data_IF_036682080667
#
_entry.id   IF_036682080667
#
_cell.length_a   1.000
_cell.length_b   1.000
_cell.length_c   1.000
_cell.angle_alpha   90.00
_cell.angle_beta   90.00
_cell.angle_gamma   90.00
#
_symmetry.space_group_name_H-M   'P 1'
#
loop_
_entity.id
_entity.type
_entity.pdbx_description
1 polymer ?
#
# COMPACT_ATOMS: atom_id res chain seq x y z
N UNK A 1 -26.95 -1.41 -24.09
CA UNK A 1 -25.25 -1.05 -23.36
C UNK A 1 -26.32 -0.78 -22.17
N UNK A 2 -25.93 -2.01 -21.34
CA UNK A 2 -26.55 -2.00 -19.86
C UNK A 2 -24.60 -1.90 -19.37
N UNK A 3 -24.91 -0.80 -18.55
CA UNK A 3 -23.73 0.02 -17.86
C UNK A 3 -23.81 -1.13 -16.41
N UNK A 4 -22.86 -2.40 -16.27
CA UNK A 4 -22.83 -3.36 -15.22
C UNK A 4 -21.92 -2.28 -14.91
N UNK A 5 -22.93 -0.63 -13.27
CA UNK A 5 -22.37 -0.70 -12.18
C UNK A 5 -22.52 -1.80 -11.28
N UNK A 6 -20.59 -1.91 -10.92
CA UNK A 6 -20.42 -2.34 -9.95
C UNK A 6 -20.61 -1.16 -8.73
N UNK A 7 -21.60 -1.14 -8.23
CA UNK A 7 -22.27 -0.50 -7.04
C UNK A 7 -22.10 -1.83 -5.87
N UNK A 8 -21.31 -1.28 -5.09
CA UNK A 8 -21.43 -1.62 -3.41
C UNK A 8 -21.79 0.08 -3.16
N UNK A 9 -22.91 0.17 -3.43
CA UNK A 9 -23.51 1.52 -1.87
C UNK A 9 -23.91 0.52 -1.10
N UNK A 10 -23.06 0.34 0.07
CA UNK A 10 -23.00 0.28 1.21
C UNK A 10 -24.00 1.35 1.42
N UNK A 11 -24.97 0.62 1.91
CA UNK A 11 -26.23 1.40 2.39
C UNK A 11 -25.70 2.05 3.55
N UNK A 12 -25.38 3.40 3.92
CA UNK A 12 -24.84 4.03 4.87
C UNK A 12 -26.06 3.47 5.82
N UNK A 13 -26.17 2.69 7.34
CA UNK A 13 -26.59 2.27 8.32
C UNK A 13 -26.64 4.28 8.71
N UNK A 14 -27.86 4.40 8.39
CA UNK A 14 -28.56 5.37 9.61
C UNK A 14 -27.69 4.70 10.62
N UNK A 15 -26.82 4.45 11.28
CA UNK A 15 -26.86 4.80 12.84
C UNK A 15 -26.12 6.15 13.84
N UNK A 16 -27.36 7.01 14.52
CA UNK A 16 -26.49 7.56 15.27
C UNK A 16 -25.20 6.61 15.90
N UNK A 17 -23.87 6.80 16.19
CA UNK A 17 -22.72 6.12 16.30
C UNK A 17 -23.21 6.14 17.67
N UNK A 18 -23.83 4.84 18.38
CA UNK A 18 -23.87 4.96 19.16
C UNK A 18 -22.20 4.77 20.40
N UNK A 19 -22.22 6.11 21.08
CA UNK A 19 -20.45 5.71 21.87
C UNK A 19 -20.47 4.65 22.75
N UNK A 20 -19.29 4.01 22.25
CA UNK A 20 -18.94 3.03 22.79
C UNK A 20 -18.26 3.49 24.14
N UNK A 21 -18.79 3.04 25.56
CA UNK A 21 -18.54 3.47 26.80
C UNK A 21 -16.65 2.50 27.14
N UNK A 22 -15.70 2.87 27.02
CA UNK A 22 -14.69 2.16 27.59
C UNK A 22 -13.47 2.45 28.87
N UNK A 23 -13.21 1.82 29.36
CA UNK A 23 -12.13 2.04 30.84
C UNK A 23 -11.16 3.36 30.93
N UNK A 24 -10.91 3.59 29.38
CA UNK A 24 -9.45 3.79 29.18
C UNK A 24 -9.05 3.86 27.97
N UNK A 25 -7.71 4.53 27.32
CA UNK A 25 -7.01 4.91 25.94
C UNK A 25 -6.59 3.05 25.25
N UNK A 26 -6.09 2.72 26.47
CA UNK A 26 -5.67 1.18 26.13
C UNK A 26 -6.76 0.33 25.75
N UNK A 27 -7.89 0.08 26.32
CA UNK A 27 -9.26 -0.58 25.54
C UNK A 27 -9.65 -0.47 24.49
N UNK A 28 -9.46 1.48 24.54
CA UNK A 28 -9.74 1.67 23.19
C UNK A 28 -9.08 1.83 22.27
N UNK A 29 -7.95 1.70 22.18
CA UNK A 29 -7.13 0.75 21.11
C UNK A 29 -7.39 -0.02 20.72
N UNK A 30 -7.37 -1.13 21.79
CA UNK A 30 -7.49 -1.97 21.29
C UNK A 30 -8.82 -2.72 20.21
N UNK A 31 -10.12 -2.46 20.79
CA UNK A 31 -11.40 -2.40 20.25
C UNK A 31 -10.88 -1.60 18.85
N UNK A 32 -10.55 -0.20 18.39
CA UNK A 32 -10.67 0.02 17.09
C UNK A 32 -9.75 -0.67 16.44
N UNK A 33 -8.43 -1.44 16.79
CA UNK A 33 -7.47 -2.32 16.22
C UNK A 33 -8.76 -3.31 15.61
N UNK A 34 -9.36 -4.07 16.61
CA UNK A 34 -10.24 -5.25 16.45
C UNK A 34 -11.21 -4.68 15.19
N UNK A 35 -11.94 -3.47 15.69
CA UNK A 35 -13.17 -2.73 14.68
C UNK A 35 -12.38 -2.64 13.13
N UNK A 36 -11.32 -1.65 13.01
CA UNK A 36 -10.43 -1.76 11.82
C UNK A 36 -10.11 -3.12 11.07
N UNK A 37 -9.30 -4.29 11.55
CA UNK A 37 -9.33 -5.70 11.16
C UNK A 37 -10.81 -5.89 10.66
N UNK A 38 -11.92 -6.36 11.50
CA UNK A 38 -13.25 -6.65 11.03
C UNK A 38 -13.86 -6.14 9.94
N UNK A 39 -13.33 -4.60 9.64
CA UNK A 39 -13.55 -3.99 8.60
C UNK A 39 -13.09 -4.37 7.14
N UNK A 40 -11.88 -4.72 7.46
CA UNK A 40 -10.88 -4.96 5.87
C UNK A 40 -11.73 -6.64 5.85
N UNK A 41 -11.40 -7.33 7.00
CA UNK A 41 -12.06 -9.15 6.51
C UNK A 41 -13.15 -8.88 5.76
N UNK A 42 -14.20 -7.46 6.34
CA UNK A 42 -15.60 -7.78 5.35
C UNK A 42 -15.16 -7.29 4.32
N UNK A 43 -14.38 -6.52 3.84
CA UNK A 43 -14.55 -5.61 2.40
C UNK A 43 -13.93 -6.43 1.44
N UNK A 44 -12.57 -6.88 2.00
CA UNK A 44 -11.25 -6.69 1.04
C UNK A 44 -10.74 -8.18 1.34
N UNK A 45 -11.13 -9.66 2.19
CA UNK A 45 -10.40 -10.62 2.38
C UNK A 45 -10.51 -11.27 0.82
N UNK A 46 -11.30 -11.03 0.02
CA UNK A 46 -11.00 -11.71 -1.25
C UNK A 46 -10.29 -10.47 -2.12
N UNK A 47 -9.60 -9.36 -2.11
CA UNK A 47 -8.78 -8.92 -2.34
C UNK A 47 -7.09 -9.99 -3.04
N UNK A 48 -7.03 -9.80 -3.84
CA UNK A 48 -5.34 -10.08 -4.39
C UNK A 48 -4.36 -9.37 -3.40
N UNK A 49 -4.02 -7.66 -3.27
CA UNK A 49 -3.40 -7.05 -2.81
C UNK A 49 -3.67 -6.37 -1.68
N UNK A 50 -4.88 -5.56 -2.12
CA UNK A 50 -5.01 -4.68 -0.49
C UNK A 50 -6.42 -5.44 0.13
N UNK A 51 -5.90 -6.11 0.50
CA UNK A 51 -6.72 -7.55 1.53
C UNK A 51 -6.20 -6.79 3.32
N UNK A 52 -6.76 -7.73 4.48
CA UNK A 52 -6.18 -7.75 5.45
C UNK A 52 -4.80 -7.69 6.00
N UNK A 53 -4.25 -8.85 5.20
CA UNK A 53 -3.01 -9.39 5.65
C UNK A 53 -1.48 -8.22 4.72
N UNK A 54 -2.01 -7.36 3.93
CA UNK A 54 -1.31 -5.98 3.23
C UNK A 54 -1.66 -5.35 4.52
N UNK A 55 -2.55 -4.64 4.92
CA UNK A 55 -2.73 -3.41 5.88
C UNK A 55 -2.23 -4.17 7.55
N UNK A 56 -2.01 -5.58 7.92
CA UNK A 56 -1.54 -6.36 8.61
C UNK A 56 0.17 -6.11 8.71
N UNK A 57 -0.02 -6.11 7.32
CA UNK A 57 2.28 -6.29 6.96
C UNK A 57 2.52 -4.73 6.96
N UNK A 58 1.55 -3.91 6.78
CA UNK A 58 2.01 -2.08 6.95
C UNK A 58 2.40 -2.29 8.16
N UNK A 59 1.42 -2.04 9.14
CA UNK A 59 1.00 -2.22 10.45
C UNK A 59 2.52 -2.64 11.23
N UNK A 60 2.58 -3.93 10.92
CA UNK A 60 4.08 -4.29 11.96
C UNK A 60 5.53 -3.48 11.16
N UNK A 61 5.37 -2.82 10.08
CA UNK A 61 6.37 -2.89 9.20
C UNK A 61 6.76 -1.50 10.07
N UNK A 62 6.04 -0.82 10.03
CA UNK A 62 6.03 0.48 10.73
C UNK A 62 5.99 0.79 12.03
N UNK A 63 5.95 -0.41 12.86
CA UNK A 63 6.52 -0.20 14.30
C UNK A 63 7.67 -0.91 14.53
N UNK A 64 7.99 -1.76 13.67
CA UNK A 64 9.48 -2.65 13.16
C UNK A 64 10.27 -1.22 12.67
N UNK A 65 10.10 -0.06 12.24
CA UNK A 65 11.13 1.06 11.41
C UNK A 65 10.91 1.98 12.97
N UNK A 66 10.18 2.21 13.50
CA UNK A 66 10.33 3.11 14.70
C UNK A 66 10.48 2.51 15.84
N UNK A 67 10.68 0.92 16.08
CA UNK A 67 11.62 0.44 17.16
C UNK A 67 13.02 0.54 16.42
N UNK A 68 13.27 0.41 15.56
CA UNK A 68 14.73 0.75 15.19
C UNK A 68 15.36 2.18 15.36
N UNK A 69 14.29 3.08 14.82
CA UNK A 69 14.48 4.38 15.46
C UNK A 69 14.77 4.60 16.91
N UNK A 70 14.43 4.04 17.79
CA UNK A 70 14.08 4.02 19.27
C UNK A 70 14.81 3.41 19.91
N UNK A 71 15.52 2.36 19.21
CA UNK A 71 17.00 1.38 19.98
C UNK A 71 18.14 2.49 19.47
N UNK A 72 18.29 3.24 18.72
CA UNK A 72 19.40 3.96 18.91
C UNK A 72 18.99 5.77 19.98
N UNK A 73 17.58 6.21 19.68
CA UNK A 73 17.25 7.44 19.96
C UNK A 73 15.84 7.51 20.68
N UNK A 74 15.66 7.01 21.89
CA UNK A 74 14.25 6.92 22.19
C UNK A 74 13.77 8.50 22.33
N UNK A 75 14.38 9.45 22.17
CA UNK A 75 14.16 10.86 22.32
C UNK A 75 13.30 11.36 21.12
N UNK A 76 13.07 10.10 19.52
CA UNK A 76 12.67 10.60 18.45
C UNK A 76 11.21 9.53 18.44
N UNK A 77 11.06 9.24 18.72
CA UNK A 77 9.83 8.07 19.20
C UNK A 77 9.09 8.12 20.41
N UNK A 78 7.71 8.34 20.44
CA UNK A 78 6.80 8.31 21.35
C UNK A 78 5.94 7.13 21.49
N UNK A 79 5.71 6.90 22.84
CA UNK A 79 4.79 5.55 22.39
C UNK A 79 3.31 6.12 21.70
N UNK A 80 2.75 7.50 21.34
CA UNK A 80 1.59 7.75 20.87
C UNK A 80 2.37 7.36 18.78
N UNK A 81 3.11 7.52 18.79
CA UNK A 81 3.99 7.40 17.26
C UNK A 81 3.50 5.88 17.10
N UNK A 82 3.94 5.46 18.00
CA UNK A 82 3.89 3.38 18.18
C UNK A 82 1.83 3.55 18.04
N UNK A 83 1.73 3.82 18.90
CA UNK A 83 0.14 3.65 19.00
C UNK A 83 -0.55 4.37 17.23
N UNK A 84 -0.30 5.54 17.01
CA UNK A 84 -0.33 5.99 15.51
C UNK A 84 -0.31 4.76 14.19
N UNK A 85 1.24 4.55 15.08
CA UNK A 85 1.51 3.63 13.65
C UNK A 85 0.44 2.55 13.27
N UNK A 86 0.44 1.66 14.54
CA UNK A 86 -0.82 0.55 14.59
C UNK A 86 -1.77 0.61 14.31
N UNK A 87 -2.46 2.01 14.76
CA UNK A 87 -3.87 2.44 13.97
C UNK A 87 -3.90 2.90 12.09
N UNK A 88 -2.89 3.68 12.04
CA UNK A 88 -2.80 4.49 10.55
C UNK A 88 -2.08 3.07 9.71
N UNK A 89 -1.42 1.89 10.27
CA UNK A 89 -1.29 0.55 9.60
C UNK A 89 -2.08 -0.31 8.97
N UNK A 90 -3.06 -0.36 9.95
CA UNK A 90 -4.69 -1.16 9.55
C UNK A 90 -5.71 -0.06 8.97
N UNK A 91 -5.60 0.96 9.46
CA UNK A 91 -6.43 2.47 8.37
C UNK A 91 -6.03 2.98 7.33
N UNK A 92 -4.63 2.86 6.58
CA UNK A 92 -4.97 3.29 5.36
C UNK A 92 -5.10 3.06 4.14
N UNK A 93 -6.03 1.62 4.11
CA UNK A 93 -6.53 0.86 3.15
C UNK A 93 -8.28 0.90 3.30
N UNK A 94 -8.81 1.24 4.27
CA UNK A 94 -9.86 1.38 4.88
C UNK A 94 -11.20 1.70 3.64
N UNK A 95 -10.54 2.23 2.51
CA UNK A 95 -11.53 2.40 1.09
C UNK A 95 -10.48 2.63 -0.09
N UNK A 96 -10.98 1.53 -0.46
CA UNK A 96 -9.93 1.46 -1.66
C UNK A 96 -11.30 0.84 -2.92
N UNK A 97 -11.90 2.31 -3.80
CA UNK A 97 -12.85 2.15 -4.54
C UNK A 97 -12.31 2.69 -5.43
N UNK A 98 -12.56 1.99 -6.93
CA UNK A 98 -12.21 1.78 -8.40
C UNK A 98 -13.33 1.69 -9.00
N UNK A 99 -12.77 2.51 -10.33
CA UNK A 99 -13.38 2.47 -11.26
C UNK A 99 -12.77 1.13 -12.77
N UNK A 100 -13.98 0.82 -13.10
CA UNK A 100 -13.16 -0.49 -14.48
C UNK A 100 -13.24 0.53 -15.76
N UNK A 101 -11.99 0.70 -15.95
CA UNK A 101 -12.06 1.47 -17.66
C UNK A 101 -12.55 0.21 -18.83
N UNK A 102 -12.95 0.80 -19.85
CA UNK A 102 -13.59 -0.16 -20.95
C UNK A 102 -13.03 0.49 -22.17
N UNK A 103 -12.64 1.88 -22.05
CA UNK A 103 -12.05 2.76 -23.09
C UNK A 103 -10.79 2.33 -24.13
N UNK A 104 -11.25 1.09 -24.88
CA UNK A 104 -10.67 1.06 -25.88
C UNK A 104 -8.99 -0.16 -25.99
N UNK A 105 -8.92 -0.20 -24.92
CA UNK A 105 -7.96 -1.19 -24.17
C UNK A 105 -8.15 -2.51 -24.28
N UNK A 106 -6.79 -3.00 -24.93
CA UNK A 106 -7.57 -4.73 -24.85
C UNK A 106 -7.71 -5.46 -23.00
N UNK A 107 -7.04 -4.68 -21.92
CA UNK A 107 -6.96 -4.85 -21.41
C UNK A 107 -8.05 -3.99 -19.56
N UNK A 108 -9.39 -4.37 -19.76
CA UNK A 108 -9.90 -3.84 -18.22
C UNK A 108 -9.04 -3.76 -17.53
N UNK A 109 -8.37 -2.37 -17.11
CA UNK A 109 -7.63 -2.47 -15.57
C UNK A 109 -8.75 -1.50 -14.40
N UNK A 110 -8.53 -1.75 -13.31
CA UNK A 110 -8.92 -1.12 -12.19
C UNK A 110 -7.93 0.08 -12.35
N UNK A 111 -8.85 1.16 -12.47
CA UNK A 111 -8.65 2.44 -11.71
C UNK A 111 -8.75 3.09 -10.64
N UNK A 112 -8.36 3.20 -10.18
CA UNK A 112 -8.22 3.40 -8.39
C UNK A 112 -8.20 4.60 -8.09
N UNK A 113 -9.46 4.98 -7.21
CA UNK A 113 -9.44 7.00 -7.00
C UNK A 113 -8.59 7.05 -6.44
N UNK A 114 -7.27 7.16 -7.09
CA UNK A 114 -6.20 7.95 -6.39
C UNK A 114 -6.61 9.91 -5.84
N UNK A 115 -5.98 9.53 -4.70
CA UNK A 115 -5.79 11.32 -4.40
C UNK A 115 -6.15 11.74 -2.48
N UNK A 116 -5.62 12.31 -2.06
CA UNK A 116 -5.74 12.81 -0.47
C UNK A 116 -5.89 14.66 -0.59
N UNK A 117 -5.03 15.16 -1.67
CA UNK A 117 -5.78 16.50 -1.39
C UNK A 117 -7.00 16.94 -2.48
N UNK A 118 -8.03 18.28 -2.52
CA UNK A 118 -8.51 18.12 -3.61
C UNK A 118 -7.92 18.52 -5.00
N UNK A 119 -6.72 18.75 -4.83
CA UNK A 119 -5.80 19.29 -6.10
C UNK A 119 -5.46 18.04 -6.73
N UNK A 120 -5.18 16.56 -6.05
CA UNK A 120 -4.63 15.24 -6.27
C UNK A 120 -5.88 14.69 -7.75
N UNK A 121 -7.24 15.48 -7.77
CA UNK A 121 -8.34 13.99 -7.69
C UNK A 121 -8.58 15.53 -9.60
N UNK A 122 -7.53 14.75 -10.61
CA UNK A 122 -7.42 15.35 -11.71
C UNK A 122 -9.16 14.62 -12.52
N UNK A 123 -9.61 16.10 -12.73
CA UNK A 123 -10.79 16.31 -13.41
C UNK A 123 -11.88 15.40 -13.30
N UNK A 124 -11.92 14.48 -12.23
CA UNK A 124 -13.70 14.17 -11.22
C UNK A 124 -13.55 14.45 -10.34
N UNK A 125 -14.63 14.44 -9.85
CA UNK A 125 -15.27 15.14 -8.51
C UNK A 125 -15.17 14.16 -7.18
N UNK A 126 -14.52 12.94 -7.20
CA UNK A 126 -14.25 12.29 -6.06
C UNK A 126 -13.28 11.88 -5.56
N UNK A 127 -13.57 12.40 -3.91
CA UNK A 127 -12.68 12.05 -2.79
C UNK A 127 -11.89 10.94 -3.46
N UNK A 128 -10.10 10.87 -3.49
CA UNK A 128 -9.32 9.57 -3.05
C UNK A 128 -9.45 8.73 -1.95
N UNK A 129 -8.80 7.42 -2.51
CA UNK A 129 -8.88 6.44 -1.15
C UNK A 129 -8.26 6.92 -0.11
N UNK A 130 -7.12 7.22 -0.12
CA UNK A 130 -6.47 8.04 0.95
C UNK A 130 -7.13 8.60 2.14
N UNK A 131 -7.69 9.97 1.31
CA UNK A 131 -8.62 10.78 2.23
C UNK A 131 -9.65 10.45 2.95
N UNK A 132 -10.06 9.70 2.11
CA UNK A 132 -10.95 8.56 3.00
C UNK A 132 -11.16 7.49 3.67
N UNK A 133 -9.99 7.01 3.76
CA UNK A 133 -9.64 6.27 4.56
C UNK A 133 -8.70 6.81 6.06
N UNK A 134 -8.49 7.81 5.75
CA UNK A 134 -8.00 8.73 6.88
C UNK A 134 -9.47 9.60 7.57
N UNK A 135 -10.19 9.73 6.80
CA UNK A 135 -11.78 9.99 7.41
C UNK A 135 -12.57 9.18 8.43
N UNK A 136 -12.76 7.85 7.75
CA UNK A 136 -13.24 6.53 8.26
C UNK A 136 -12.26 6.08 9.00
N UNK A 137 -10.92 5.77 9.41
CA UNK A 137 -10.30 5.93 10.66
C UNK A 137 -10.66 6.66 12.32
N UNK A 138 -10.77 7.98 11.72
CA UNK A 138 -11.19 9.29 12.45
C UNK A 138 -12.53 9.01 13.05
N UNK A 139 -13.44 8.71 11.94
CA UNK A 139 -14.77 8.51 12.91
C UNK A 139 -14.54 7.29 13.63
N UNK A 140 -14.10 6.23 13.08
CA UNK A 140 -13.95 4.98 14.52
C UNK A 140 -13.70 5.53 16.06
N UNK A 141 -12.37 6.25 15.54
CA UNK A 141 -11.82 6.96 16.85
C UNK A 141 -12.90 7.42 17.65
N UNK A 142 -13.60 8.53 17.04
CA UNK A 142 -14.82 9.25 17.39
C UNK A 142 -15.53 8.78 18.23
N UNK A 143 -16.16 7.09 18.11
CA UNK A 143 -16.97 6.38 18.88
C UNK A 143 -16.50 6.06 20.17
N UNK A 144 -15.34 6.36 20.70
CA UNK A 144 -14.99 5.75 22.04
C UNK A 144 -14.85 6.83 23.17
N UNK A 145 -15.67 6.78 23.88
CA UNK A 145 -15.82 7.62 25.23
C UNK A 145 -15.26 7.17 26.18
N UNK A 146 -14.20 7.57 27.51
CA UNK A 146 -14.36 7.37 28.82
C UNK A 146 -15.46 7.28 29.75
N UNK A 147 -15.10 6.92 30.79
CA UNK A 147 -16.15 6.82 31.90
C UNK A 147 -17.19 7.89 32.43
N UNK A 148 -16.64 8.90 31.81
CA UNK A 148 -16.90 10.38 32.79
C UNK A 148 -17.87 10.99 31.11
N UNK A 149 -18.16 10.83 30.02
CA UNK A 149 -18.31 10.55 28.62
C UNK A 149 -16.99 11.52 27.78
N UNK A 150 -16.20 11.59 27.92
CA UNK A 150 -14.90 12.27 26.92
C UNK A 150 -14.55 11.74 26.46
N UNK A 151 -14.28 12.13 25.14
CA UNK A 151 -13.88 11.39 23.86
C UNK A 151 -12.24 10.71 24.21
N UNK A 152 -11.92 9.93 24.15
CA UNK A 152 -10.86 9.26 24.27
C UNK A 152 -9.62 9.70 23.58
N UNK A 153 -9.92 9.92 22.35
CA UNK A 153 -9.16 10.39 21.58
C UNK A 153 -9.76 11.30 20.64
N UNK A 154 -8.64 12.58 20.72
CA UNK A 154 -9.24 14.27 20.20
C UNK A 154 -9.19 13.94 18.76
N UNK A 155 -10.29 13.60 18.02
CA UNK A 155 -10.26 13.82 16.72
C UNK A 155 -10.85 14.92 16.03
N UNK A 156 -10.99 15.97 17.06
CA UNK A 156 -11.46 17.41 16.18
C UNK A 156 -10.81 17.96 14.90
N UNK A 157 -11.82 18.41 14.41
CA UNK A 157 -10.70 19.23 13.33
C UNK A 157 -9.34 20.28 13.91
N UNK A 158 -8.35 19.94 13.34
CA UNK A 158 -7.28 21.20 14.19
C UNK A 158 -6.69 20.47 15.07
N UNK A 159 -6.86 18.99 15.75
CA UNK A 159 -6.45 18.46 16.58
C UNK A 159 -5.25 17.53 16.31
N UNK A 160 -3.77 17.35 16.80
CA UNK A 160 -2.88 17.54 16.84
C UNK A 160 -3.25 15.89 16.21
N UNK A 161 -4.24 14.76 17.09
CA UNK A 161 -4.45 13.38 16.62
C UNK A 161 -4.47 13.84 15.23
N UNK A 162 -5.61 14.15 14.87
CA UNK A 162 -6.04 14.55 13.52
C UNK A 162 -4.88 14.31 12.75
N UNK A 163 -4.25 15.73 12.75
CA UNK A 163 -3.48 15.96 11.88
C UNK A 163 -1.96 15.06 11.75
N UNK A 164 -1.82 14.37 12.76
CA UNK A 164 -0.58 13.08 12.68
C UNK A 164 -1.70 12.03 11.49
N UNK A 165 -2.55 11.39 12.01
CA UNK A 165 -3.50 10.52 11.35
C UNK A 165 -3.33 10.95 10.07
N UNK A 166 -3.82 12.23 9.46
CA UNK A 166 -4.42 12.62 8.04
C UNK A 166 -2.90 12.36 7.38
N UNK A 167 -1.95 12.92 8.45
CA UNK A 167 -0.47 13.52 7.27
C UNK A 167 0.10 11.47 7.31
N UNK A 168 -0.10 10.95 8.09
CA UNK A 168 0.47 9.22 7.60
C UNK A 168 -0.06 9.15 7.20
N UNK A 169 -1.60 9.23 6.74
CA UNK A 169 -1.92 8.42 5.48
C UNK A 169 -2.44 9.06 4.13
N UNK A 170 -1.70 10.19 4.36
CA UNK A 170 -1.40 11.09 3.13
C UNK A 170 -0.22 10.60 2.52
N UNK A 171 0.67 10.29 3.35
CA UNK A 171 2.18 9.82 2.79
C UNK A 171 2.05 7.92 1.87
N UNK A 172 1.44 7.55 2.32
CA UNK A 172 0.77 6.38 1.43
C UNK A 172 0.50 6.50 -0.08
N UNK A 173 0.02 8.04 -0.31
CA UNK A 173 -0.58 8.25 -1.74
C UNK A 173 0.43 7.85 -2.92
N UNK A 174 0.50 7.06 -3.84
CA UNK A 174 1.56 6.75 -4.64
C UNK A 174 1.19 7.10 -5.92
N UNK A 175 2.09 8.14 -6.30
CA UNK A 175 2.31 9.36 -7.49
C UNK A 175 3.52 8.56 -8.54
N UNK A 176 3.09 8.83 -9.78
CA UNK A 176 4.28 8.17 -10.83
C UNK A 176 4.76 8.97 -11.99
N UNK A 177 5.46 8.74 -12.17
CA UNK A 177 6.75 9.90 -12.89
C UNK A 177 7.61 9.33 -13.60
N UNK A 178 7.96 9.62 -15.22
CA UNK A 178 8.74 8.74 -16.16
C UNK A 178 10.08 9.40 -16.20
N UNK A 179 10.69 9.06 -15.12
CA UNK A 179 12.24 9.57 -14.30
C UNK A 179 13.62 8.60 -15.23
N UNK A 180 14.29 9.35 -15.21
CA UNK A 180 15.77 8.93 -15.76
C UNK A 180 16.35 8.22 -13.91
N UNK A 181 16.47 7.08 -13.76
CA UNK A 181 17.45 6.42 -12.89
C UNK A 181 18.84 6.96 -13.14
N UNK A 182 18.92 7.66 -12.05
CA UNK A 182 20.78 8.14 -13.05
C UNK A 182 21.64 6.52 -12.43
N UNK A 183 21.57 6.03 -11.87
CA UNK A 183 22.08 4.63 -11.53
C UNK A 183 22.19 3.57 -12.67
N UNK A 184 21.12 4.05 -13.33
CA UNK A 184 20.78 2.54 -14.80
C UNK A 184 20.84 3.12 -15.92
N UNK A 185 20.65 4.58 -15.90
CA UNK A 185 20.96 5.21 -17.15
C UNK A 185 19.37 5.12 -18.34
N UNK A 186 18.70 4.01 -18.10
CA UNK A 186 17.24 4.29 -18.52
C UNK A 186 16.02 5.76 -17.74
N UNK A 187 15.06 5.83 -18.83
CA UNK A 187 13.82 6.11 -18.28
C UNK A 187 12.98 4.88 -17.88
N UNK A 188 12.48 4.99 -16.57
CA UNK A 188 11.45 4.09 -16.37
C UNK A 188 10.59 4.57 -15.04
N UNK A 189 9.67 4.18 -15.25
CA UNK A 189 8.41 4.09 -14.52
C UNK A 189 8.61 4.41 -12.80
N UNK A 190 8.46 5.54 -12.49
CA UNK A 190 9.33 5.94 -11.02
C UNK A 190 7.54 6.33 -9.97
N UNK A 191 7.81 5.32 -9.25
CA UNK A 191 6.73 4.97 -8.58
C UNK A 191 6.59 5.98 -6.82
N UNK A 192 6.16 6.93 -6.66
CA UNK A 192 6.85 7.93 -4.83
C UNK A 192 5.50 8.24 -4.41
N UNK A 193 6.19 8.58 -3.43
CA UNK A 193 4.82 9.31 -2.35
C UNK A 193 4.91 10.54 -2.37
N UNK A 194 4.40 11.18 -3.21
CA UNK A 194 4.30 12.77 -3.37
C UNK A 194 4.65 13.73 -1.86
N UNK A 195 3.30 13.51 -0.63
CA UNK A 195 2.92 13.86 0.40
C UNK A 195 4.46 13.56 1.50
N UNK A 196 5.60 12.83 1.56
CA UNK A 196 6.41 12.13 1.74
C UNK A 196 7.81 13.09 1.92
N UNK A 197 7.76 14.61 2.53
CA UNK A 197 8.80 15.75 2.13
C UNK A 197 10.34 15.45 3.08
N UNK A 198 10.90 16.25 3.39
CA UNK A 198 11.52 16.24 4.28
C UNK A 198 11.44 16.62 5.60
N UNK A 199 10.58 17.41 5.28
CA UNK A 199 9.47 18.22 6.69
C UNK A 199 8.76 16.77 7.54
N UNK A 200 8.52 16.03 6.77
CA UNK A 200 7.79 14.14 7.04
C UNK A 200 8.31 14.25 8.66
N UNK A 201 7.33 13.62 9.80
CA UNK A 201 7.88 12.66 10.55
C UNK A 201 8.46 11.67 10.50
N UNK A 202 8.79 11.23 11.71
CA UNK A 202 9.59 9.64 11.81
C UNK A 202 8.57 8.78 11.79
N UNK A 203 7.64 9.03 12.13
CA UNK A 203 5.68 8.20 12.01
C UNK A 203 5.54 8.29 10.45
N UNK A 204 5.89 9.70 9.38
CA UNK A 204 5.05 9.65 8.62
C UNK A 204 5.76 8.84 7.50
N UNK A 205 7.30 8.75 7.51
CA UNK A 205 8.08 7.69 7.41
C UNK A 205 8.44 6.71 7.37
N UNK A 206 8.11 6.15 8.75
CA UNK A 206 7.61 4.75 9.05
C UNK A 206 6.72 3.93 8.25
N UNK A 207 5.20 4.93 7.98
CA UNK A 207 3.88 4.66 7.40
C UNK A 207 4.85 4.08 5.81
N UNK A 208 5.18 5.25 5.02
CA UNK A 208 5.00 5.66 3.83
C UNK A 208 6.48 4.33 3.15
N UNK A 209 7.43 4.14 4.43
CA UNK A 209 8.61 3.00 4.38
C UNK A 209 7.32 1.51 3.99
N UNK A 210 6.79 1.77 4.95
CA UNK A 210 6.14 -0.31 5.18
C UNK A 210 5.11 -0.53 4.32
N UNK A 211 4.42 0.93 3.89
CA UNK A 211 3.28 0.68 2.79
C UNK A 211 4.01 0.17 1.26
N UNK A 212 5.44 0.72 0.93
CA UNK A 212 5.57 0.70 -0.61
C UNK A 212 6.59 0.14 -1.04
N UNK A 213 7.68 0.17 0.41
CA UNK A 213 8.99 -0.58 0.61
C UNK A 213 9.01 -1.65 1.34
N UNK A 214 8.18 -2.12 2.32
CA UNK A 214 8.03 -3.45 3.52
C UNK A 214 8.54 -4.70 2.77
N UNK A 215 7.46 -5.10 1.33
CA UNK A 215 8.05 -5.93 0.85
C UNK A 215 8.92 -5.91 -0.16
N UNK A 216 9.79 -4.96 -0.61
CA UNK A 216 10.55 -5.08 -1.24
C UNK A 216 11.92 -5.40 0.25
N UNK A 217 11.45 -4.77 1.27
CA UNK A 217 12.72 -5.31 2.34
C UNK A 217 12.61 -6.37 3.15
N UNK A 218 11.76 -7.47 2.97
CA UNK A 218 11.64 -8.53 3.36
C UNK A 218 12.72 -9.40 3.71
N UNK A 219 13.03 -10.26 4.25
CA UNK A 219 13.91 -11.47 4.48
C UNK A 219 13.70 -12.60 3.02
N UNK A 220 11.92 -12.49 2.92
CA UNK A 220 12.17 -13.40 2.26
C UNK A 220 11.79 -12.68 0.87
N UNK A 221 12.32 -13.49 -0.06
CA UNK A 221 12.68 -13.17 -2.11
C UNK A 221 10.57 -12.86 -2.37
N UNK A 222 10.41 -14.22 -1.59
CA UNK A 222 8.99 -14.94 -2.03
C UNK A 222 7.74 -14.23 -1.39
N UNK A 223 8.05 -13.35 -0.67
CA UNK A 223 7.19 -12.62 -0.20
C UNK A 223 7.28 -11.60 -0.91
N UNK A 224 8.29 -10.91 -1.23
CA UNK A 224 8.40 -9.32 -2.33
C UNK A 224 7.72 -10.01 -3.68
N UNK A 225 8.01 -11.02 -4.59
CA UNK A 225 7.18 -11.59 -5.63
C UNK A 225 5.90 -11.77 -5.58
N UNK A 226 5.40 -12.44 -4.54
CA UNK A 226 3.91 -12.76 -4.44
C UNK A 226 3.14 -11.96 -4.36
N UNK A 227 3.34 -10.40 -3.57
CA UNK A 227 3.11 -9.54 -3.15
C UNK A 227 3.30 -8.51 -4.57
N UNK A 228 4.13 -8.57 -5.13
CA UNK A 228 3.63 -7.88 -6.37
C UNK A 228 2.71 -8.43 -7.97
N UNK A 229 3.08 -10.24 -7.35
CA UNK A 229 1.87 -10.76 -8.30
C UNK A 229 0.96 -10.14 -8.22
N UNK A 230 0.71 -10.20 -6.69
CA UNK A 230 -0.99 -9.64 -6.21
C UNK A 230 -1.42 -8.90 -6.98
N UNK A 231 -0.52 -7.69 -6.67
CA UNK A 231 -0.94 -6.26 -7.36
C UNK A 231 -1.20 -6.38 -8.50
N UNK A 232 -0.31 -7.45 -9.28
CA UNK A 232 -0.89 -7.82 -10.94
C UNK A 232 -2.34 -8.23 -11.10
N UNK A 233 -2.79 -9.27 -10.56
CA UNK A 233 -4.10 -9.84 -10.47
C UNK A 233 -5.18 -8.84 -9.84
N UNK A 234 -4.96 -8.26 -9.04
CA UNK A 234 -6.05 -7.11 -8.68
C UNK A 234 -6.05 -5.61 -9.77
N UNK A 235 -5.43 -5.75 -10.20
CA UNK A 235 -5.24 -4.24 -11.58
C UNK A 235 -5.79 -5.08 -12.77
N UNK A 236 -5.21 -6.03 -12.64
CA UNK A 236 -6.02 -7.21 -14.18
C UNK A 236 -7.40 -8.11 -13.94
N UNK A 237 -8.26 -7.54 -13.34
CA UNK A 237 -9.31 -7.84 -12.81
C UNK A 237 -9.88 -8.68 -14.65
N UNK A 238 -9.84 -8.47 -15.69
CA UNK A 238 -10.45 -8.81 -16.45
C UNK A 238 -9.95 -10.48 -16.82
N UNK A 239 -8.74 -10.29 -16.57
CA UNK A 239 -7.79 -11.45 -16.81
C UNK A 239 -8.32 -12.94 -16.24
N UNK A 240 -8.77 -12.09 -14.79
CA UNK A 240 -9.03 -13.15 -13.73
C UNK A 240 -10.75 -13.36 -13.94
N UNK A 241 -11.21 -12.75 -14.84
CA UNK A 241 -12.52 -12.76 -15.10
C UNK A 241 -12.72 -14.46 -16.73
N UNK A 242 -11.70 -13.65 -17.23
CA UNK A 242 -11.62 -14.88 -18.18
C UNK A 242 -11.25 -16.02 -17.95
N UNK A 243 -10.04 -15.74 -17.00
CA UNK A 243 -9.44 -17.47 -16.35
C UNK A 243 -10.46 -18.38 -15.32
N UNK A 244 -11.40 -17.48 -14.95
CA UNK A 244 -12.48 -18.02 -14.27
C UNK A 244 -13.62 -18.77 -15.25
N UNK A 245 -13.74 -18.12 -16.28
CA UNK A 245 -14.11 -18.72 -17.27
C UNK A 245 -14.01 -19.71 -18.24
N UNK A 246 -12.86 -20.46 -17.86
CA UNK A 246 -12.07 -21.35 -18.65
C UNK A 246 -11.05 -20.84 -19.55
N UNK A 247 -9.55 -21.35 -19.42
CA UNK A 247 -8.40 -20.84 -20.36
C UNK A 247 -9.11 -21.26 -21.58
N UNK A 248 -9.69 -22.67 -21.95
CA UNK A 248 -9.43 -22.97 -23.41
C UNK A 248 -10.92 -22.26 -24.01
N UNK A 249 -11.48 -20.99 -23.65
CA UNK A 249 -12.42 -20.54 -24.21
C UNK A 249 -11.28 -19.21 -24.46
N UNK A 250 -10.26 -18.79 -23.99
CA UNK A 250 -9.40 -17.33 -24.44
C UNK A 250 -8.82 -17.61 -25.62
N UNK A 251 -9.29 -16.86 -26.57
CA UNK A 251 -8.84 -17.19 -27.76
C UNK A 251 -7.19 -16.61 -28.29
N UNK A 252 -6.67 -17.13 -29.08
CA UNK A 252 -4.77 -17.21 -28.99
C UNK A 252 -4.29 -16.07 -29.28
N UNK A 253 -4.68 -14.78 -30.05
CA UNK A 253 -4.71 -13.67 -29.96
C UNK A 253 -4.30 -12.76 -28.07
N UNK A 254 -5.70 -13.38 -27.62
CA UNK A 254 -5.93 -12.67 -26.08
C UNK A 254 -4.74 -13.21 -25.15
N UNK A 255 -4.23 -14.90 -25.43
CA UNK A 255 -3.61 -15.23 -24.52
C UNK A 255 -1.78 -14.99 -24.86
N UNK A 256 -1.68 -14.38 -25.94
CA UNK A 256 -0.59 -14.10 -26.47
C UNK A 256 -0.29 -12.62 -25.70
N UNK A 257 -1.35 -11.82 -25.61
CA UNK A 257 -1.42 -10.18 -25.17
C UNK A 257 -1.59 -10.44 -23.21
N UNK A 258 -2.02 -11.59 -23.15
CA UNK A 258 -1.58 -11.62 -21.29
C UNK A 258 -0.14 -11.91 -21.34
N UNK A 259 0.30 -13.41 -21.66
CA UNK A 259 1.59 -13.14 -21.47
C UNK A 259 2.94 -12.75 -21.54
N UNK A 260 2.50 -11.61 -22.58
CA UNK A 260 3.31 -9.98 -22.71
C UNK A 260 2.97 -9.19 -21.76
N UNK A 261 1.92 -9.03 -21.34
CA UNK A 261 1.19 -8.26 -19.74
C UNK A 261 2.70 -9.10 -18.94
N UNK A 262 2.23 -10.33 -18.44
CA UNK A 262 3.30 -10.74 -17.32
C UNK A 262 4.46 -10.53 -17.41
N UNK A 263 5.05 -10.59 -18.62
CA UNK A 263 6.47 -10.51 -19.14
C UNK A 263 6.95 -9.02 -18.65
N UNK A 264 6.11 -7.84 -19.50
CA UNK A 264 5.82 -6.92 -19.37
C UNK A 264 6.15 -6.29 -17.41
N UNK A 265 5.21 -6.85 -17.09
CA UNK A 265 4.96 -6.62 -15.34
C UNK A 265 6.37 -7.00 -14.53
N UNK A 266 6.86 -8.46 -15.03
CA UNK A 266 8.23 -8.70 -14.47
C UNK A 266 9.03 -8.18 -14.42
N UNK A 267 9.75 -7.59 -15.96
CA UNK A 267 10.31 -6.39 -15.94
C UNK A 267 10.44 -5.07 -15.30
N UNK A 268 8.93 -4.47 -15.19
CA UNK A 268 8.79 -3.06 -14.67
C UNK A 268 8.80 -3.50 -13.28
N UNK A 269 8.71 -4.36 -12.13
CA UNK A 269 9.30 -4.58 -11.13
C UNK A 269 11.00 -4.22 -10.86
N UNK A 270 11.80 -4.88 -11.83
CA UNK A 270 13.12 -4.90 -11.96
C UNK A 270 13.00 -3.16 -10.97
N UNK A 271 12.33 -2.20 -12.26
CA UNK A 271 12.51 -0.55 -12.20
C UNK A 271 11.86 0.08 -10.51
N UNK A 272 10.69 -0.28 -10.33
CA UNK A 272 9.73 -0.45 -9.16
C UNK A 272 10.85 -0.60 -8.19
N UNK A 273 11.43 -1.54 -7.76
CA UNK A 273 12.50 -2.41 -7.02
C UNK A 273 14.21 -1.12 -7.02
N UNK A 274 14.60 -1.36 -8.08
CA UNK A 274 15.35 0.20 -7.89
C UNK A 274 14.96 1.12 -7.59
N UNK A 275 14.07 1.94 -7.66
CA UNK A 275 13.60 3.23 -7.65
C UNK A 275 13.32 3.40 -5.96
N UNK A 276 12.49 2.12 -5.31
CA UNK A 276 12.27 1.71 -4.34
C UNK A 276 13.72 2.24 -3.13
N UNK A 277 14.49 1.41 -4.00
CA UNK A 277 15.59 1.37 -3.26
C UNK A 277 16.41 3.10 -2.94
N UNK A 278 16.45 3.38 -3.68
CA UNK A 278 16.98 4.75 -4.00
C UNK A 278 15.65 5.83 -3.18
N UNK A 279 14.91 5.75 -3.56
CA UNK A 279 13.42 6.81 -2.76
C UNK A 279 14.18 6.27 -1.30
N UNK A 280 13.98 5.11 -1.01
CA UNK A 280 14.68 4.75 0.83
C UNK A 280 15.39 5.86 1.60
N UNK A 281 16.89 5.36 0.23
CA UNK A 281 17.98 6.10 0.59
C UNK A 281 17.87 7.35 1.07
N UNK A 282 17.32 8.39 0.14
CA UNK A 282 16.70 9.55 -0.13
C UNK A 282 15.96 10.08 0.77
N UNK A 283 14.90 9.38 1.24
CA UNK A 283 13.71 9.79 2.42
C UNK A 283 14.68 9.73 3.71
N UNK A 284 15.04 8.88 4.33
CA UNK A 284 16.31 8.80 5.27
C UNK A 284 17.19 9.89 5.25
N UNK A 285 18.18 10.23 4.10
CA UNK A 285 19.02 11.34 4.53
C UNK A 285 18.51 12.15 4.27
N UNK A 286 17.53 12.44 3.88
CA UNK A 286 16.67 14.43 3.53
C UNK A 286 15.89 14.25 4.64
N UNK A 287 15.48 13.40 5.64
CA UNK A 287 14.70 13.60 6.46
C UNK A 287 15.05 14.94 7.65
N UNK A 288 15.03 15.99 7.76
CA UNK A 288 15.14 16.96 8.69
C UNK A 288 15.45 16.84 10.32
N UNK A 289 14.31 15.71 10.97
CA UNK A 289 13.83 14.91 11.76
C UNK A 289 15.24 14.34 12.05
N UNK A 290 15.69 13.68 11.27
CA UNK A 290 16.62 12.88 11.30
C UNK A 290 17.94 12.90 11.41
N UNK A 291 18.06 14.22 10.27
CA UNK A 291 19.56 14.94 10.16
C UNK A 291 19.72 15.82 11.27
N UNK A 292 18.90 16.13 12.21
CA UNK A 292 19.09 17.02 12.96
C UNK A 292 19.21 16.23 14.91
N UNK A 293 18.94 15.44 14.61
CA UNK A 293 19.16 14.42 16.48
C UNK A 293 20.43 14.40 16.57
N UNK A 294 20.56 14.24 17.68
CA UNK A 294 22.45 14.28 18.02
C UNK A 294 22.85 12.65 17.46
N UNK A 295 21.62 11.77 17.84
CA UNK A 295 22.26 10.36 16.62
C UNK A 295 22.16 9.89 15.48
N UNK A 296 21.35 11.00 14.72
CA UNK A 296 21.02 10.90 13.45
C UNK A 296 21.50 10.21 12.60
N UNK A 297 23.19 9.92 12.01
CA UNK A 297 24.01 9.01 11.80
C UNK A 297 23.95 8.11 12.33
N UNK A 298 23.70 7.70 13.16
CA UNK A 298 23.67 6.08 13.81
C UNK A 298 22.50 5.41 13.38
N UNK A 299 21.27 6.47 13.76
CA UNK A 299 19.93 5.97 13.32
C UNK A 299 19.68 6.05 11.61
N UNK A 300 20.22 6.70 10.98
CA UNK A 300 20.04 6.17 9.22
C UNK A 300 20.98 5.03 9.33
N UNK A 301 21.89 5.20 9.89
CA UNK A 301 23.24 4.05 9.79
C UNK A 301 22.49 2.38 9.91
N UNK A 302 21.57 2.76 11.13
CA UNK A 302 20.57 1.20 11.88
C UNK A 302 19.56 0.65 10.54
N UNK A 303 19.06 1.72 10.00
CA UNK A 303 18.10 1.63 8.92
C UNK A 303 18.12 0.97 8.23
N UNK A 304 19.56 1.60 7.63
CA UNK A 304 20.23 0.80 6.35
C UNK A 304 20.67 -0.39 6.65
N UNK A 305 21.29 -0.86 7.81
CA UNK A 305 21.59 -1.85 7.98
C UNK A 305 20.35 -3.13 8.30
N UNK A 306 19.65 -2.76 8.54
CA UNK A 306 18.00 -3.17 8.48
C UNK A 306 17.17 -3.26 7.33
N UNK A 307 17.27 -2.28 6.39
CA UNK A 307 16.86 -2.56 5.21
C UNK A 307 17.18 -3.08 4.19
N UNK A 308 18.53 -2.23 3.37
CA UNK A 308 19.36 -1.86 2.51
C UNK A 308 19.23 -3.68 1.82
N UNK A 309 20.42 -4.42 2.58
CA UNK A 309 21.01 -5.41 2.56
C UNK A 309 19.35 -6.69 1.36
N UNK A 310 18.39 -6.05 2.32
CA UNK A 310 17.14 -7.29 1.66
C UNK A 310 16.73 -6.94 0.72
N UNK A 311 16.64 -5.43 0.50
CA UNK A 311 16.02 -4.76 -0.78
C UNK A 311 17.05 -5.03 -2.05
N UNK A 312 18.60 -5.14 -1.78
CA UNK A 312 19.52 -5.74 -2.68
C UNK A 312 19.49 -6.84 -3.16
N UNK A 313 19.05 -8.04 -2.50
CA UNK A 313 18.65 -9.32 -2.81
C UNK A 313 17.57 -9.56 -3.32
N UNK A 314 16.63 -9.12 -3.10
CA UNK A 314 15.18 -8.82 -3.72
C UNK A 314 15.14 -8.06 -5.10
N UNK A 315 16.01 -7.19 -5.30
CA UNK A 315 16.22 -6.48 -6.61
C UNK A 315 16.55 -7.89 -7.35
N UNK A 316 17.76 -8.30 -6.89
CA UNK A 316 18.59 -9.65 -7.83
C UNK A 316 17.63 -10.40 -8.05
N UNK A 317 16.97 -11.19 -7.10
CA UNK A 317 15.66 -12.11 -7.63
C UNK A 317 14.58 -11.51 -8.71
N UNK A 318 14.56 -10.11 -8.08
CA UNK A 318 13.51 -9.98 -9.39
C UNK A 318 14.11 -9.70 -10.97
N UNK A 319 15.44 -9.60 -11.21
CA UNK A 319 15.89 -10.03 -12.19
C UNK A 319 16.26 -11.23 -12.83
N UNK A 320 16.29 -12.30 -12.13
CA UNK A 320 16.24 -13.31 -12.02
C UNK A 320 14.68 -14.16 -12.92
N UNK A 321 13.89 -13.39 -11.91
CA UNK A 321 12.34 -14.28 -12.24
C UNK A 321 12.28 -13.37 -13.40
N UNK A 322 12.90 -12.29 -14.15
CA UNK A 322 12.29 -11.32 -15.11
C UNK A 322 12.91 -11.97 -16.52
N UNK A 323 14.15 -12.93 -16.38
CA UNK A 323 15.24 -13.44 -16.98
C UNK A 323 14.44 -15.02 -17.38
N UNK A 324 14.18 -15.63 -16.53
CA UNK A 324 13.04 -16.57 -16.70
C UNK A 324 11.91 -16.17 -17.08
N UNK A 325 11.22 -15.44 -17.02
CA UNK A 325 9.62 -14.94 -17.66
C UNK A 325 9.74 -15.07 -19.09
N UNK A 326 11.24 -14.64 -19.52
CA UNK A 326 11.31 -14.39 -21.01
C UNK A 326 10.85 -15.56 -21.92
N UNK A 327 10.78 -16.59 -21.58
CA UNK A 327 10.45 -17.78 -21.88
C UNK A 327 9.04 -18.56 -21.71
N UNK A 328 8.21 -17.67 -21.09
CA UNK A 328 6.85 -17.67 -21.25
C UNK A 328 6.14 -17.24 -22.75
N UNK A 329 5.43 -18.44 -22.99
CA UNK A 329 4.72 -18.24 -24.38
C UNK A 329 3.17 -19.00 -24.45
N UNK A 330 2.57 -18.69 -25.26
CA UNK A 330 1.34 -18.81 -25.61
C UNK A 330 0.85 -19.64 -26.68
N UNK A 331 1.89 -20.44 -26.96
CA UNK A 331 1.89 -21.18 -28.30
C UNK A 331 0.94 -22.39 -28.05
N UNK A 332 1.14 -23.39 -26.97
CA UNK A 332 0.17 -24.39 -26.30
C UNK A 332 -1.04 -23.79 -25.58
N UNK A 333 -1.62 -24.58 -25.08
CA UNK A 333 -2.42 -24.21 -23.49
C UNK A 333 -1.95 -24.41 -22.29
N UNK A 334 -1.03 -25.53 -22.53
CA UNK A 334 0.48 -26.10 -21.21
C UNK A 334 1.06 -24.81 -20.87
N UNK A 335 1.51 -23.98 -22.23
CA UNK A 335 2.46 -22.69 -21.90
C UNK A 335 1.71 -21.37 -21.55
N UNK A 336 0.54 -21.55 -21.92
CA UNK A 336 -0.52 -20.21 -21.59
C UNK A 336 -0.78 -20.06 -19.63
N UNK A 337 -0.96 -21.83 -19.30
CA UNK A 337 -1.22 -22.37 -17.88
C UNK A 337 -0.35 -21.66 -17.13
N UNK A 338 1.44 -22.39 -17.54
CA UNK A 338 2.35 -22.05 -17.01
C UNK A 338 2.36 -20.31 -16.96
N UNK A 339 2.40 -19.13 -17.81
CA UNK A 339 2.53 -18.25 -17.76
C UNK A 339 1.62 -17.59 -16.61
N UNK A 340 0.20 -17.98 -16.41
CA UNK A 340 -0.88 -17.73 -15.69
C UNK A 340 -0.19 -18.18 -14.35
N UNK A 341 0.14 -19.04 -14.21
CA UNK A 341 0.46 -19.53 -12.47
C UNK A 341 1.47 -19.34 -11.94
N UNK A 342 2.86 -18.55 -13.19
CA UNK A 342 3.82 -17.68 -12.52
C UNK A 342 3.54 -16.12 -12.15
N UNK A 343 2.27 -15.79 -11.84
CA UNK A 343 1.69 -14.69 -11.46
C UNK A 343 0.51 -15.10 -11.10
N UNK A 344 0.45 -16.41 -10.08
CA UNK A 344 -0.56 -16.78 -8.67
C UNK A 344 -2.07 -16.35 -9.33
N UNK A 345 -2.31 -17.42 -10.55
CA UNK A 345 -3.93 -17.48 -11.00
C UNK A 345 -3.64 -18.85 -10.44
N UNK A 346 -4.89 -19.05 -10.06
CA UNK A 346 -5.56 -20.62 -10.14
C UNK A 346 -6.49 -21.04 -11.19
N UNK A 347 -6.04 -22.62 -11.61
CA UNK A 347 -6.19 -22.91 -12.99
C UNK A 347 -6.69 -24.08 -13.12
#
# INVERSE_FOLDING_TARGET
MEQIKFSPTAEKPENESAFEQVEGRKEALERALESLQKTLEKRYENFPFHNPKHSEDVRSGAVKFLETIEGVDSSLVTSEDKEIAELVGLGHDLVQDADTRRDGAPLSMRVRHRGFGLEDISGRKTEGNERKSAEELLEELGTYKDKDGKNVFDVKEGSVLREKIMNAIAVTYPETDMELLKSSGFRDLKIFQQYLTPQSSVLDLAIATADLRGPLADEDFETFRRSGDAEFRELNVAISEEVAGGIEKIPQERREAIVKSIRNWKVTQISFANWQRWLFEESINGNVALQSAPKGREIMDALKNAYLPNMEKNIEGTKRVAEESQVLSAETEENFRQALEAVGYAI
#
